data_IF_707755249738
#
_entry.id   IF_707755249738
#
_cell.length_a   1.000
_cell.length_b   1.000
_cell.length_c   1.000
_cell.angle_alpha   90.00
_cell.angle_beta   90.00
_cell.angle_gamma   90.00
#
_symmetry.space_group_name_H-M   'P 1'
#
loop_
_entity.id
_entity.type
_entity.pdbx_description
1 polymer ?
#
# COMPACT_ATOMS: atom_id res chain seq x y z
N UNK A 1 -7.43 -27.21 0.25
CA UNK A 1 -6.66 -26.15 -0.87
C UNK A 1 -6.80 -25.36 0.93
N UNK A 2 -6.29 -25.71 1.77
CA UNK A 2 -6.08 -24.48 3.28
C UNK A 2 -4.47 -24.84 3.77
N UNK A 3 -4.00 -25.44 2.74
CA UNK A 3 -2.25 -25.56 3.59
C UNK A 3 -1.41 -24.37 2.93
N UNK A 4 -1.66 -23.54 2.43
CA UNK A 4 -1.10 -22.23 1.86
C UNK A 4 -1.09 -21.14 2.67
N UNK A 5 -2.59 -20.93 2.95
CA UNK A 5 -2.40 -19.90 4.00
C UNK A 5 -2.06 -20.15 5.37
N UNK A 6 -2.56 -21.27 5.48
CA UNK A 6 -1.72 -21.48 7.26
C UNK A 6 0.04 -21.20 7.70
N UNK A 7 0.66 -21.91 6.13
CA UNK A 7 2.16 -21.55 5.68
C UNK A 7 2.57 -20.07 5.50
N UNK A 8 1.79 -19.26 4.89
CA UNK A 8 2.00 -17.77 4.79
C UNK A 8 1.76 -17.18 5.90
N UNK A 9 0.52 -17.27 6.86
CA UNK A 9 0.34 -16.75 7.90
C UNK A 9 1.47 -17.27 9.14
N UNK A 10 1.98 -18.10 8.97
CA UNK A 10 3.07 -18.36 10.03
C UNK A 10 4.33 -17.79 9.50
N UNK A 11 4.78 -17.55 8.30
CA UNK A 11 6.16 -17.36 7.86
C UNK A 11 5.95 -15.48 8.13
N UNK A 12 4.30 -14.77 8.07
CA UNK A 12 4.65 -13.56 8.57
C UNK A 12 4.60 -13.19 9.64
N UNK A 13 3.95 -13.98 11.06
CA UNK A 13 4.36 -14.03 12.17
C UNK A 13 5.39 -14.62 12.87
N UNK A 14 6.52 -14.77 12.00
CA UNK A 14 8.05 -15.37 12.06
C UNK A 14 8.58 -14.31 11.54
N UNK A 15 8.09 -13.10 10.86
CA UNK A 15 9.17 -11.89 10.27
C UNK A 15 7.73 -10.95 11.51
N UNK A 16 7.25 -10.86 12.07
CA UNK A 16 6.87 -10.25 13.12
C UNK A 16 7.95 -9.94 14.45
N UNK A 17 8.58 -8.35 13.83
CA UNK A 17 9.84 -8.12 14.55
C UNK A 17 9.00 -7.38 15.74
N UNK A 18 8.85 -7.40 16.89
CA UNK A 18 9.54 -6.93 18.28
C UNK A 18 8.47 -6.05 18.27
N UNK A 19 7.80 -6.33 19.82
CA UNK A 19 6.60 -5.30 20.63
C UNK A 19 7.41 -3.92 21.04
N UNK A 20 6.64 -2.95 20.86
CA UNK A 20 6.61 -1.51 21.31
C UNK A 20 8.05 -0.86 21.84
N UNK A 21 8.74 -0.13 20.96
CA UNK A 21 9.33 0.96 21.46
C UNK A 21 9.13 2.33 20.89
N UNK A 22 8.42 3.41 21.51
CA UNK A 22 8.58 4.63 21.19
C UNK A 22 9.99 5.55 20.70
N UNK A 23 10.90 4.91 20.13
CA UNK A 23 12.00 5.50 19.75
C UNK A 23 12.24 4.66 18.31
N UNK A 24 12.67 5.86 17.59
CA UNK A 24 13.12 5.33 15.79
C UNK A 24 14.23 4.28 16.18
N UNK A 25 15.06 3.40 16.04
CA UNK A 25 15.69 2.46 16.28
C UNK A 25 16.44 2.35 14.61
N UNK A 26 17.17 2.81 14.38
CA UNK A 26 18.20 2.28 13.05
C UNK A 26 17.35 0.99 12.26
N UNK A 27 16.29 1.03 11.91
CA UNK A 27 16.02 0.19 11.23
C UNK A 27 16.51 -0.88 10.35
N UNK A 28 17.21 -2.13 10.93
CA UNK A 28 17.69 -3.38 10.68
C UNK A 28 17.01 -3.33 8.98
N UNK A 29 17.82 -2.82 7.58
CA UNK A 29 17.33 -3.09 6.55
C UNK A 29 16.41 -4.41 6.16
N UNK A 30 15.18 -4.35 6.47
CA UNK A 30 14.09 -5.64 6.06
C UNK A 30 14.28 -6.08 4.63
N UNK A 31 15.01 -6.88 4.36
CA UNK A 31 14.44 -7.63 2.85
C UNK A 31 13.43 -7.99 2.64
N UNK A 32 12.21 -7.39 1.36
CA UNK A 32 11.04 -7.82 1.51
C UNK A 32 10.96 -9.22 0.32
N UNK A 33 12.03 -8.94 -0.24
CA UNK A 33 11.97 -10.00 -1.51
C UNK A 33 10.79 -11.61 -1.35
N UNK A 34 11.44 -12.12 -0.23
CA UNK A 34 10.99 -13.02 -0.17
C UNK A 34 9.22 -12.67 0.63
N UNK A 35 8.86 -11.55 1.01
CA UNK A 35 7.81 -11.33 1.37
C UNK A 35 6.61 -10.73 0.66
N UNK A 36 6.84 -10.18 -0.22
CA UNK A 36 7.33 -9.24 -1.35
C UNK A 36 6.88 -9.73 -3.01
N UNK A 37 7.97 -10.61 -3.33
CA UNK A 37 8.22 -11.52 -4.48
C UNK A 37 6.87 -12.21 -5.06
N UNK A 38 6.42 -11.58 -6.33
CA UNK A 38 5.34 -12.58 -7.16
C UNK A 38 3.80 -11.67 -6.59
N UNK A 39 3.91 -10.99 -6.08
CA UNK A 39 2.57 -10.73 -5.62
C UNK A 39 1.36 -9.78 -6.74
N UNK A 40 1.20 -10.63 -7.49
CA UNK A 40 -0.08 -9.95 -8.76
C UNK A 40 -1.63 -9.70 -7.65
N UNK A 41 -1.57 -8.26 -8.24
CA UNK A 41 -2.91 -8.00 -7.20
C UNK A 41 -3.94 -7.19 -8.27
N UNK A 42 -5.34 -6.68 -8.23
CA UNK A 42 -5.50 -6.01 -9.12
C UNK A 42 -5.14 -4.64 -8.24
N UNK A 43 -5.20 -3.74 -9.57
CA UNK A 43 -4.86 -2.20 -9.60
C UNK A 43 -5.68 -1.51 -10.33
N UNK A 44 -6.33 -0.42 -9.76
CA UNK A 44 -6.65 0.85 -10.86
C UNK A 44 -5.47 1.67 -11.13
N UNK A 45 -5.25 2.19 -12.03
CA UNK A 45 -4.31 2.86 -13.33
C UNK A 45 -4.85 3.53 -14.27
N UNK A 46 -5.00 4.92 -14.14
CA UNK A 46 -5.92 6.11 -15.19
C UNK A 46 -6.82 5.38 -15.60
N UNK A 47 -8.07 5.10 -15.00
CA UNK A 47 -9.19 4.68 -15.96
C UNK A 47 -9.56 2.97 -16.49
N UNK A 48 -8.66 2.66 -15.70
CA UNK A 48 -8.20 0.79 -16.47
C UNK A 48 -8.28 -0.07 -15.30
N UNK A 49 -8.42 -0.90 -14.89
CA UNK A 49 -8.67 -1.95 -13.83
C UNK A 49 -7.71 -3.16 -14.75
N UNK A 50 -6.28 -3.81 -14.41
CA UNK A 50 -5.90 -4.92 -15.03
C UNK A 50 -4.97 -5.71 -12.89
N UNK A 51 -4.12 -6.71 -13.77
CA UNK A 51 -3.19 -7.23 -12.54
C UNK A 51 -1.75 -6.76 -12.78
N UNK A 52 -1.38 -6.49 -11.51
CA UNK A 52 0.07 -6.17 -11.50
C UNK A 52 1.11 -6.77 -10.67
N UNK A 53 2.21 -7.06 -10.89
CA UNK A 53 3.05 -7.70 -10.15
C UNK A 53 3.62 -6.02 -9.70
N UNK A 54 3.29 -5.50 -8.50
CA UNK A 54 3.34 -4.26 -8.26
C UNK A 54 5.15 -3.42 -7.96
N UNK A 55 5.61 -4.73 -7.23
CA UNK A 55 7.32 -4.02 -7.34
C UNK A 55 8.05 -4.64 -8.26
N UNK A 56 7.73 -5.93 -8.99
CA UNK A 56 8.27 -6.30 -10.02
C UNK A 56 8.05 -5.12 -11.54
N UNK A 57 6.98 -4.66 -11.73
CA UNK A 57 6.79 -4.39 -12.34
C UNK A 57 7.29 -2.58 -12.08
N UNK A 58 6.84 -2.35 -11.66
CA UNK A 58 7.45 -0.49 -11.06
C UNK A 58 8.70 -0.40 -11.03
N UNK A 59 9.83 -1.58 -10.34
CA UNK A 59 11.23 -0.99 -10.94
C UNK A 59 11.82 -1.95 -11.75
N UNK A 60 11.00 -2.35 -12.78
CA UNK A 60 11.38 -2.66 -14.17
C UNK A 60 11.04 -1.27 -14.79
N UNK A 61 10.58 0.16 -14.25
CA UNK A 61 11.10 1.40 -15.33
C UNK A 61 12.40 1.72 -14.97
N UNK A 62 13.24 1.57 -15.57
CA UNK A 62 14.55 2.33 -15.45
C UNK A 62 15.32 3.35 -14.62
N UNK A 63 14.18 4.71 -14.39
CA UNK A 63 14.89 5.40 -13.58
C UNK A 63 13.57 5.50 -12.37
N UNK A 64 12.95 4.39 -11.63
CA UNK A 64 12.38 4.64 -10.60
C UNK A 64 13.45 3.80 -9.80
N UNK A 65 14.07 4.26 -8.56
CA UNK A 65 14.25 3.95 -7.61
C UNK A 65 13.84 3.65 -6.22
N UNK A 66 12.73 4.28 -6.33
CA UNK A 66 11.86 3.58 -5.05
C UNK A 66 9.89 3.68 -5.13
N UNK A 67 9.74 3.10 -4.34
CA UNK A 67 8.49 3.00 -4.68
C UNK A 67 8.19 3.25 -2.85
N UNK A 68 6.83 4.23 -2.58
CA UNK A 68 5.88 4.18 -1.56
C UNK A 68 4.88 4.13 -1.85
N UNK A 69 4.94 3.20 -0.61
CA UNK A 69 3.44 2.48 -0.40
C UNK A 69 2.43 3.23 0.78
N UNK A 70 1.72 3.48 0.53
CA UNK A 70 0.82 3.93 1.04
C UNK A 70 -0.49 3.04 1.83
N UNK A 71 -0.74 2.59 2.92
CA UNK A 71 -1.89 1.88 3.51
C UNK A 71 -3.26 2.96 3.79
N UNK A 72 -4.05 3.17 2.95
CA UNK A 72 -5.42 3.77 3.44
C UNK A 72 -6.40 3.38 4.08
N UNK A 73 -7.57 4.12 4.66
CA UNK A 73 -8.47 3.45 4.88
C UNK A 73 -9.21 3.23 3.42
N UNK A 74 -10.81 2.69 3.93
CA UNK A 74 -11.69 2.55 2.70
C UNK A 74 -11.84 3.91 1.97
N UNK A 75 -11.92 3.68 0.75
CA UNK A 75 -12.29 4.13 0.05
C UNK A 75 -13.88 4.74 -0.05
N UNK A 76 -14.13 6.28 0.07
CA UNK A 76 -15.34 6.76 0.08
C UNK A 76 -15.09 7.54 1.60
N UNK A 77 -14.31 7.52 2.52
CA UNK A 77 -13.76 7.88 3.47
C UNK A 77 -13.52 9.21 3.38
N UNK A 78 -13.94 10.30 4.21
CA UNK A 78 -13.11 11.40 4.63
C UNK A 78 -11.47 11.31 4.83
N UNK A 79 -10.92 10.60 5.74
CA UNK A 79 -9.72 10.36 6.28
C UNK A 79 -9.22 9.65 4.50
N UNK A 80 -9.25 8.63 3.80
CA UNK A 80 -8.82 8.25 2.60
C UNK A 80 -8.48 9.50 1.64
N UNK A 81 -10.22 10.06 1.10
CA UNK A 81 -9.81 11.60 0.54
C UNK A 81 -9.12 12.36 1.34
N UNK A 82 -8.77 12.66 2.30
CA UNK A 82 -7.33 13.83 2.54
C UNK A 82 -6.06 13.12 2.64
N UNK A 83 -5.95 11.48 2.47
CA UNK A 83 -4.81 11.42 1.85
C UNK A 83 -4.60 11.32 0.95
N UNK A 84 -5.59 11.10 0.29
CA UNK A 84 -5.00 10.56 -1.36
C UNK A 84 -4.91 12.18 -2.11
N UNK A 85 -5.74 13.20 -1.35
CA UNK A 85 -5.32 14.60 -2.24
C UNK A 85 -4.27 14.52 -1.39
N UNK A 86 -3.29 14.77 -0.37
CA UNK A 86 -2.06 15.09 -0.11
C UNK A 86 -1.14 14.47 -1.13
N UNK A 87 -0.96 13.22 -0.68
CA UNK A 87 -0.55 12.19 -2.01
C UNK A 87 -0.41 12.80 -3.58
N UNK A 88 -1.55 13.43 -3.77
CA UNK A 88 -2.21 13.85 -5.20
C UNK A 88 -0.62 15.15 -5.37
N UNK A 89 -1.21 16.35 -4.28
CA UNK A 89 -0.65 17.65 -4.32
C UNK A 89 1.11 17.28 -4.21
N UNK A 90 1.80 16.36 -3.55
CA UNK A 90 3.00 16.03 -3.49
C UNK A 90 3.51 15.06 -4.84
N UNK A 91 2.56 14.36 -5.25
CA UNK A 91 3.50 13.07 -6.25
C UNK A 91 4.31 13.75 -7.06
N UNK A 92 4.28 15.43 -7.79
CA UNK A 92 5.28 15.92 -8.29
C UNK A 92 6.89 15.77 -7.69
N UNK A 93 6.80 15.68 -6.54
CA UNK A 93 7.98 15.54 -5.59
C UNK A 93 8.59 14.20 -5.78
N UNK A 94 7.52 13.42 -5.18
CA UNK A 94 8.45 11.72 -5.45
C UNK A 94 8.86 11.52 -7.09
N UNK A 95 7.97 11.86 -7.80
CA UNK A 95 8.86 11.50 -9.42
C UNK A 95 10.08 12.38 -9.58
N UNK A 96 10.31 13.90 -8.93
CA UNK A 96 11.63 14.35 -8.94
C UNK A 96 12.93 13.48 -7.87
N UNK A 97 12.07 12.68 -6.66
CA UNK A 97 13.29 11.58 -6.38
C UNK A 97 13.26 9.89 -6.85
N UNK A 98 12.91 9.83 -8.11
CA UNK A 98 12.48 8.99 -8.76
C UNK A 98 11.89 7.43 -7.90
N UNK A 99 10.77 7.83 -7.27
CA UNK A 99 10.01 7.50 -6.58
C UNK A 99 8.42 7.31 -7.16
N UNK A 100 8.08 6.22 -7.21
CA UNK A 100 6.58 5.43 -7.75
C UNK A 100 5.65 5.65 -6.30
N UNK A 101 4.55 6.16 -6.55
CA UNK A 101 3.54 5.85 -5.40
C UNK A 101 2.40 5.26 -5.78
N UNK A 102 2.25 4.17 -4.58
CA UNK A 102 0.72 2.82 -4.54
C UNK A 102 0.25 2.74 -3.66
N UNK A 103 -0.88 3.51 -3.59
CA UNK A 103 -1.99 3.40 -2.25
C UNK A 103 -2.42 1.66 -2.56
N UNK A 104 -2.56 1.45 -1.44
CA UNK A 104 -3.60 0.20 -0.97
C UNK A 104 -4.41 0.39 0.13
N UNK A 105 -5.61 -0.17 -0.32
CA UNK A 105 -6.77 -0.35 0.67
C UNK A 105 -7.30 -1.55 0.43
N UNK A 106 -8.51 -1.68 1.18
CA UNK A 106 -9.21 -3.28 1.53
C UNK A 106 -10.35 -3.44 0.82
N UNK A 107 -10.56 -2.08 -0.48
CA UNK A 107 -11.54 -2.19 -1.56
C UNK A 107 -11.22 -2.96 -2.85
N UNK A 108 -12.49 -3.22 -3.25
CA UNK A 108 -11.99 -4.34 -4.22
C UNK A 108 -11.83 -2.97 -5.48
N UNK A 109 -11.00 -3.71 -6.76
CA UNK A 109 -10.60 -2.86 -7.56
C UNK A 109 -11.69 -2.08 -8.52
N UNK A 110 -12.99 -2.66 -8.47
CA UNK A 110 -14.64 -1.76 -9.17
C UNK A 110 -14.81 -0.57 -8.07
N UNK A 111 -14.71 -0.82 -6.69
CA UNK A 111 -14.71 0.49 -5.67
C UNK A 111 -13.86 1.25 -6.35
N UNK A 112 -12.37 0.79 -6.25
CA UNK A 112 -11.36 1.68 -6.94
C UNK A 112 -11.75 2.90 -8.02
N UNK A 113 -12.23 2.15 -8.87
CA UNK A 113 -12.74 2.99 -10.11
C UNK A 113 -13.66 3.70 -9.87
N UNK A 114 -14.28 3.28 -9.21
CA UNK A 114 -15.99 4.16 -9.00
C UNK A 114 -15.49 5.76 -7.86
N UNK A 115 -14.30 5.30 -7.48
CA UNK A 115 -13.96 6.28 -6.26
C UNK A 115 -13.20 7.14 -6.93
N UNK A 116 -12.00 6.25 -7.71
CA UNK A 116 -10.89 7.39 -8.50
C UNK A 116 -11.32 7.86 -9.94
N UNK A 117 -12.58 8.00 -10.59
CA UNK A 117 -12.85 8.31 -11.63
C UNK A 117 -13.65 9.82 -11.16
N UNK A 118 -12.74 10.95 -11.68
CA UNK A 118 -13.80 12.25 -11.46
C UNK A 118 -14.99 11.95 -12.36
N UNK A 119 -16.13 12.69 -11.16
CA UNK A 119 -17.81 12.71 -11.79
C UNK A 119 -18.44 11.41 -12.05
N UNK A 120 -17.99 9.80 -11.88
CA UNK A 120 -18.61 8.88 -11.55
C UNK A 120 -19.59 8.59 -10.54
N UNK A 121 -19.15 8.86 -9.29
CA UNK A 121 -20.40 9.53 -8.64
C UNK A 121 -20.61 10.38 -7.93
N UNK A 122 -21.40 10.87 -7.28
CA UNK A 122 -21.27 12.21 -6.50
C UNK A 122 -20.28 12.49 -4.96
N UNK A 123 -19.47 10.97 -5.03
CA UNK A 123 -18.42 10.96 -4.18
C UNK A 123 -17.43 10.75 -4.29
N UNK A 124 -16.98 10.81 -6.04
CA UNK A 124 -15.40 10.19 -6.49
C UNK A 124 -14.95 11.54 -5.94
N UNK A 125 -13.16 11.27 -6.23
CA UNK A 125 -12.30 12.56 -6.13
C UNK A 125 -12.87 13.53 -7.20
N UNK A 126 -12.16 14.29 -7.23
CA UNK A 126 -12.31 15.61 -7.87
C UNK A 126 -11.44 15.83 -8.97
N UNK A 127 -10.27 14.82 -8.82
CA UNK A 127 -9.06 14.26 -10.12
C UNK A 127 -8.89 13.01 -9.69
N UNK A 128 -8.15 12.68 -11.29
CA UNK A 128 -7.86 11.38 -11.53
C UNK A 128 -6.50 11.14 -11.02
N UNK A 129 -6.43 10.29 -10.11
CA UNK A 129 -4.76 9.86 -9.55
C UNK A 129 -4.21 9.57 -10.50
N UNK A 130 -2.45 10.10 -10.32
CA UNK A 130 -1.44 9.53 -11.05
C UNK A 130 -0.18 8.85 -10.90
N UNK A 131 -1.18 8.16 -9.41
CA UNK A 131 -0.13 6.92 -8.55
C UNK A 131 -1.79 5.87 -8.90
N UNK A 132 -1.13 4.93 -8.60
CA UNK A 132 -1.38 3.54 -8.47
C UNK A 132 -2.44 3.14 -7.52
N UNK A 133 -3.69 2.57 -7.92
CA UNK A 133 -4.64 1.98 -6.51
C UNK A 133 -4.82 0.95 -6.78
N UNK A 134 -3.98 0.37 -5.18
CA UNK A 134 -4.06 -1.28 -5.30
C UNK A 134 -5.00 -1.94 -4.28
N UNK A 135 -5.84 -3.09 -5.25
CA UNK A 135 -6.57 -3.93 -4.00
C UNK A 135 -5.92 -5.11 -3.50
N UNK A 136 -5.85 -4.62 -2.22
CA UNK A 136 -5.65 -5.96 -1.23
C UNK A 136 -6.80 -6.77 -0.77
N UNK A 137 -8.14 -6.63 -1.50
CA UNK A 137 -9.10 -7.26 -0.98
C UNK A 137 -9.19 -8.59 -0.76
N UNK A 138 -8.57 -9.70 -1.08
CA UNK A 138 -8.92 -10.67 -1.21
C UNK A 138 -8.70 -11.86 -0.05
N UNK A 139 -6.99 -11.55 0.48
CA UNK A 139 -6.24 -11.76 1.08
C UNK A 139 -5.56 -11.26 2.14
N UNK A 140 -5.45 -9.81 1.88
CA UNK A 140 -4.95 -8.77 2.66
C UNK A 140 -3.18 -9.26 2.93
N UNK A 141 -3.06 -9.88 1.65
CA UNK A 141 -1.49 -9.98 1.97
C UNK A 141 -0.91 -9.18 1.98
N UNK A 142 -1.10 -8.04 1.28
CA UNK A 142 0.32 -6.99 1.41
C UNK A 142 0.02 -6.09 2.99
N UNK A 143 -1.21 -5.96 3.08
CA UNK A 143 -1.13 -5.15 4.77
C UNK A 143 -1.06 -6.16 5.81
N UNK A 144 -1.13 -7.89 5.49
CA UNK A 144 -0.33 -8.67 6.47
C UNK A 144 1.24 -8.06 6.41
N UNK A 145 1.94 -8.17 5.15
CA UNK A 145 2.81 -8.18 4.49
C UNK A 145 4.11 -7.16 5.77
N UNK A 146 3.18 -5.82 5.84
CA UNK A 146 3.36 -4.58 6.00
C UNK A 146 3.19 -3.97 7.13
N UNK A 147 2.38 -5.39 8.10
CA UNK A 147 1.60 -5.13 9.71
C UNK A 147 1.23 -4.17 9.35
N UNK A 148 0.28 -3.92 7.96
CA UNK A 148 -0.71 -2.77 8.04
C UNK A 148 -2.48 -2.99 8.08
N UNK A 149 -2.01 -4.09 8.73
CA UNK A 149 -4.03 -4.57 9.60
C UNK A 149 -3.86 -4.99 10.61
N UNK A 150 -4.90 -4.72 11.26
CA UNK A 150 -5.40 -5.63 12.92
C UNK A 150 -5.78 -6.54 12.71
N UNK A 151 -5.12 -7.58 13.51
CA UNK A 151 -5.68 -8.84 13.81
C UNK A 151 -7.13 -9.10 14.14
N UNK A 152 -7.35 -8.54 15.02
CA UNK A 152 -8.73 -8.52 15.63
C UNK A 152 -9.98 -7.82 14.22
N UNK A 153 -10.06 -7.11 14.20
CA UNK A 153 -11.37 -6.91 13.11
C UNK A 153 -10.90 -6.52 11.84
N UNK A 154 -9.38 -7.15 11.10
CA UNK A 154 -8.94 -7.14 10.43
C UNK A 154 -9.07 -5.93 9.28
N UNK A 155 -9.30 -4.48 9.91
CA UNK A 155 -9.32 -3.53 9.67
C UNK A 155 -7.53 -2.95 9.44
N UNK A 156 -7.71 -1.74 8.00
CA UNK A 156 -6.17 -1.29 7.77
C UNK A 156 -5.75 -0.62 9.28
N UNK A 157 -4.75 -0.85 9.08
CA UNK A 157 -3.47 0.70 10.05
C UNK A 157 -3.10 1.06 8.75
N UNK A 158 -3.64 2.50 8.94
CA UNK A 158 -2.34 3.45 7.91
C UNK A 158 -1.36 3.26 7.92
N UNK A 159 -0.50 3.84 7.50
CA UNK A 159 0.94 3.48 7.12
C UNK A 159 1.11 3.83 6.20
N UNK A 160 2.93 4.02 6.15
CA UNK A 160 3.63 4.57 4.73
C UNK A 160 4.99 3.53 4.43
N UNK A 161 5.39 3.31 3.97
CA UNK A 161 6.16 2.32 3.50
C UNK A 161 7.39 3.04 2.24
N UNK A 162 8.55 3.48 2.70
CA UNK A 162 9.48 3.37 1.30
C UNK A 162 10.31 2.03 1.36
N UNK A 163 10.17 1.58 0.04
CA UNK A 163 11.13 0.41 -0.90
C UNK A 163 11.67 0.95 -1.63
N UNK A 164 13.30 0.31 -1.84
CA UNK A 164 13.73 0.76 -2.29
C UNK A 164 14.11 -0.50 -3.61
N UNK A 165 14.70 0.02 -5.17
CA UNK A 165 14.55 -1.22 -6.19
C UNK A 165 15.19 -2.47 -5.59
N UNK A 166 15.76 -2.52 -4.27
CA UNK A 166 16.47 -4.01 -4.11
C UNK A 166 15.19 -4.63 -3.56
N UNK A 167 14.39 -3.69 -3.28
CA UNK A 167 13.15 -4.40 -2.09
C UNK A 167 13.71 -4.73 -0.90
N UNK A 168 14.45 -3.35 -0.42
CA UNK A 168 14.53 -3.52 0.90
C UNK A 168 13.69 -2.11 1.31
N UNK A 169 13.07 -2.63 2.57
CA UNK A 169 12.13 -1.59 3.18
C UNK A 169 13.31 -0.29 3.97
N UNK A 170 13.32 0.72 3.58
CA UNK A 170 14.34 2.33 3.85
C UNK A 170 13.27 2.60 5.24
N UNK A 171 12.25 2.53 5.13
CA UNK A 171 11.33 3.55 6.57
C UNK A 171 10.09 2.96 6.04
N UNK A 172 9.65 2.86 7.43
CA UNK A 172 8.41 2.17 7.52
C UNK A 172 7.82 2.90 8.82
N UNK A 173 5.86 4.22 8.86
CA UNK A 173 5.67 4.74 9.69
C UNK A 173 4.55 4.26 9.65
N UNK A 174 4.06 3.77 10.69
CA UNK A 174 2.32 3.61 11.10
C UNK A 174 1.86 5.00 12.12
N UNK A 175 0.79 5.39 11.51
CA UNK A 175 0.27 6.77 11.93
C UNK A 175 -0.55 6.40 13.26
N UNK A 176 -0.51 7.22 14.17
CA UNK A 176 -1.33 6.74 15.71
C UNK A 176 -2.68 7.55 14.83
N UNK A 177 -3.69 6.63 15.68
CA UNK A 177 -5.42 7.18 15.30
C UNK A 177 -4.90 7.96 16.70
N UNK A 178 -5.16 9.60 16.75
CA UNK A 178 -5.64 10.32 17.24
C UNK A 178 -6.89 10.13 18.11
N UNK A 179 -7.31 9.18 19.14
CA UNK A 179 -8.29 8.82 20.15
C UNK A 179 -9.09 10.50 20.13
N UNK A 180 -9.80 11.15 19.61
CA UNK A 180 -10.83 12.13 20.01
C UNK A 180 -11.46 12.05 21.25
#
# INVERSE_FOLDING_TARGET
MTDNLSSINKRIRDLSLGHETDNALPMKQINLKRAIASISIPVFYRGSIFEMDIFNEIFSVPYIEYTIVFFCDYDFTEQSRRDLLQINENYAKFVQHCAAAVVITHDRPNVHYAYATPGFTYASLDFEPAFILASDSANRLLSTAFNSIDLQDYSIKRSMHVIDKHSNLIYSNHMKIKKQ
#
